data_IF_542602904974
#
_entry.id   IF_542602904974
#
_cell.length_a   1.000
_cell.length_b   1.000
_cell.length_c   1.000
_cell.angle_alpha   90.00
_cell.angle_beta   90.00
_cell.angle_gamma   90.00
#
_symmetry.space_group_name_H-M   'P 1'
#
loop_
_entity.id
_entity.type
_entity.pdbx_description
1 polymer ?
#
# COMPACT_ATOMS: atom_id res chain seq x y z
N UNK A 1 6.86 -7.03 2.62
CA UNK A 1 6.51 -6.04 2.74
C UNK A 1 7.74 -4.94 3.73
N UNK A 2 8.91 -5.80 4.55
CA UNK A 2 9.21 -4.74 5.32
C UNK A 2 10.44 -3.79 4.63
N UNK A 3 10.75 -3.72 3.34
CA UNK A 3 10.91 -2.87 2.91
C UNK A 3 10.51 -1.69 3.11
N UNK A 4 8.99 -1.54 2.95
CA UNK A 4 8.59 0.11 3.24
C UNK A 4 9.39 0.65 4.66
N UNK A 5 9.41 -0.14 5.53
CA UNK A 5 9.69 0.25 7.27
C UNK A 5 11.85 0.63 6.62
N UNK A 6 12.62 0.44 5.91
CA UNK A 6 13.43 0.86 5.44
C UNK A 6 14.16 1.81 4.07
N UNK A 7 12.94 2.46 3.98
CA UNK A 7 12.77 3.72 3.19
C UNK A 7 12.20 3.43 1.35
N UNK A 8 11.54 1.62 1.56
CA UNK A 8 10.90 1.74 0.08
C UNK A 8 9.47 2.36 -0.08
N UNK A 9 9.30 3.08 -1.25
CA UNK A 9 8.50 3.45 -0.97
C UNK A 9 7.38 2.29 -1.58
N UNK A 10 5.52 2.44 -0.86
CA UNK A 10 4.61 1.46 -0.48
C UNK A 10 4.45 1.64 -2.12
N UNK A 11 3.95 2.38 -2.81
CA UNK A 11 3.86 1.91 -4.47
C UNK A 11 4.72 1.34 -5.33
N UNK A 12 6.03 1.83 -5.19
CA UNK A 12 6.71 0.88 -5.78
C UNK A 12 6.94 -0.62 -5.32
N UNK A 13 6.86 -1.03 -3.70
CA UNK A 13 6.27 -2.10 -3.95
C UNK A 13 5.46 -2.92 -4.42
N UNK A 14 4.05 -2.08 -4.26
CA UNK A 14 2.55 -2.84 -4.78
C UNK A 14 2.93 -3.21 -6.44
N UNK A 15 3.62 -1.92 -7.38
CA UNK A 15 4.13 -2.69 -8.54
C UNK A 15 4.73 -3.35 -8.91
N UNK A 16 6.00 -3.70 -7.90
CA UNK A 16 6.68 -5.09 -8.15
C UNK A 16 5.87 -5.93 -7.78
N UNK A 17 5.00 -6.21 -7.29
CA UNK A 17 4.29 -6.99 -6.48
C UNK A 17 2.94 -7.47 -8.04
N UNK A 18 2.49 -6.50 -8.41
CA UNK A 18 1.67 -6.77 -9.63
C UNK A 18 2.74 -6.65 -10.89
N UNK A 19 4.34 -6.90 -11.29
CA UNK A 19 4.76 -7.11 -12.32
C UNK A 19 4.88 -8.89 -12.00
N UNK A 20 4.85 -9.04 -11.04
CA UNK A 20 5.24 -10.94 -10.51
C UNK A 20 3.74 -11.18 -11.12
N UNK A 21 3.04 -10.92 -10.38
CA UNK A 21 1.51 -11.53 -10.33
C UNK A 21 0.59 -10.19 -11.00
N UNK A 22 0.52 -10.46 -12.08
CA UNK A 22 -0.49 -9.33 -12.43
C UNK A 22 -2.36 -9.23 -12.50
N UNK A 23 -2.49 -10.52 -11.93
CA UNK A 23 -4.15 -10.50 -11.17
C UNK A 23 -4.43 -10.63 -10.49
N UNK A 24 -3.31 -9.76 -9.76
CA UNK A 24 -3.52 -9.12 -8.05
C UNK A 24 -4.58 -7.85 -8.40
N UNK A 25 -5.64 -7.87 -7.36
CA UNK A 25 -6.43 -7.00 -7.05
C UNK A 25 -6.01 -5.84 -6.26
N UNK A 26 -6.12 -4.67 -6.17
CA UNK A 26 -6.00 -3.79 -4.81
C UNK A 26 -6.41 -4.69 -3.20
N UNK A 27 -7.38 -4.87 -3.95
CA UNK A 27 -8.36 -5.59 -2.24
C UNK A 27 -6.77 -7.19 -1.91
N UNK A 28 -6.10 -7.53 -2.87
CA UNK A 28 -5.19 -8.69 -2.55
C UNK A 28 -3.94 -8.13 -1.86
N UNK A 29 -3.83 -6.53 -2.37
CA UNK A 29 -2.39 -5.85 -1.86
C UNK A 29 -2.69 -5.47 -0.46
N UNK A 30 -4.15 -4.92 -0.15
CA UNK A 30 -4.92 -4.46 1.11
C UNK A 30 -4.39 -5.57 2.22
N UNK A 31 -5.48 -7.04 1.95
CA UNK A 31 -5.16 -7.66 2.39
C UNK A 31 -3.78 -7.94 3.15
N UNK A 32 -2.71 -8.04 2.04
CA UNK A 32 -1.36 -8.60 2.30
C UNK A 32 -0.73 -7.50 3.32
N UNK A 33 -1.00 -6.05 3.06
CA UNK A 33 -0.44 -5.40 3.58
C UNK A 33 -0.55 -5.38 4.98
N UNK A 34 -2.31 -5.68 5.63
CA UNK A 34 -2.62 -5.93 6.13
C UNK A 34 -2.09 -6.90 7.54
N UNK A 35 -1.84 -7.92 6.62
CA UNK A 35 -1.43 -9.59 7.20
C UNK A 35 -0.07 -8.94 7.69
N UNK A 36 1.07 -7.69 7.27
CA UNK A 36 2.16 -7.63 6.87
C UNK A 36 2.04 -6.58 8.33
N UNK A 37 1.11 -5.95 8.58
CA UNK A 37 1.35 -4.51 9.26
C UNK A 37 -0.02 -4.65 10.41
N UNK A 38 -0.10 -5.65 11.11
CA UNK A 38 -1.60 -6.08 12.01
C UNK A 38 -2.11 -4.53 12.90
N UNK A 39 -1.29 -3.96 12.91
CA UNK A 39 -1.66 -2.74 14.04
C UNK A 39 -1.82 -1.80 13.55
N UNK A 40 -2.00 -1.58 11.96
CA UNK A 40 -2.52 -0.73 11.09
C UNK A 40 -3.65 -0.22 11.07
N UNK A 41 -4.03 0.67 10.68
CA UNK A 41 -5.69 0.78 11.22
C UNK A 41 -6.52 0.46 9.85
N UNK A 42 -7.94 0.62 9.37
CA UNK A 42 -8.88 -0.50 8.46
C UNK A 42 -8.42 0.78 7.18
N UNK A 43 -8.40 2.56 7.90
CA UNK A 43 -8.55 3.44 7.21
C UNK A 43 -7.22 3.36 5.78
N UNK A 44 -5.69 2.99 6.73
CA UNK A 44 -5.06 2.85 5.87
C UNK A 44 -5.47 1.28 4.46
N UNK A 45 -5.67 0.67 5.06
CA UNK A 45 -6.26 -0.62 4.06
C UNK A 45 -7.70 -0.37 3.49
N UNK A 46 -8.21 0.68 3.66
CA UNK A 46 -9.39 0.85 2.67
C UNK A 46 -8.66 2.36 1.67
N UNK A 47 -7.62 2.93 2.10
CA UNK A 47 -6.86 3.95 0.96
C UNK A 47 -6.30 2.53 -0.21
N UNK A 48 -5.71 1.63 0.16
CA UNK A 48 -5.11 0.89 -1.09
C UNK A 48 -6.16 0.63 -1.73
N UNK A 49 -7.32 -0.10 -1.26
CA UNK A 49 -8.54 0.10 -2.06
C UNK A 49 -8.86 0.74 -3.10
N UNK A 50 -8.62 2.07 -3.09
CA UNK A 50 -9.06 3.69 -3.92
C UNK A 50 -7.21 3.94 -4.49
N UNK A 51 -6.55 2.88 -4.32
CA UNK A 51 -5.05 3.00 -5.26
C UNK A 51 -4.85 3.34 -6.70
N UNK A 52 -4.56 4.36 -7.66
CA UNK A 52 -4.97 4.46 -8.86
C UNK A 52 -3.54 3.63 -9.20
N UNK A 53 -3.75 2.56 -9.55
CA UNK A 53 -2.37 1.51 -9.90
C UNK A 53 -2.58 1.58 -11.43
N UNK A 54 -1.43 1.56 -11.97
CA UNK A 54 -1.29 1.53 -13.47
C UNK A 54 -2.32 0.85 -13.79
N UNK A 55 -2.69 1.84 -15.27
CA UNK A 55 -3.41 1.18 -16.28
C UNK A 55 -5.37 1.67 -15.42
N UNK A 56 -4.71 2.38 -14.55
CA UNK A 56 -6.35 3.14 -14.23
C UNK A 56 -6.30 4.71 -14.38
N UNK A 57 -7.80 5.26 -15.08
CA UNK A 57 -7.78 6.78 -14.79
C UNK A 57 -8.28 6.96 -13.10
N UNK A 58 -8.73 6.41 -12.27
CA UNK A 58 -8.90 7.45 -11.19
C UNK A 58 -8.57 6.76 -9.89
N UNK A 59 -8.62 7.37 -8.95
CA UNK A 59 -7.66 6.62 -7.34
C UNK A 59 -6.97 7.71 -6.92
N UNK A 60 -6.10 7.19 -5.93
CA UNK A 60 -5.67 8.24 -5.11
C UNK A 60 -4.01 7.75 -5.95
N UNK A 61 -3.35 9.24 -6.76
CA UNK A 61 -2.31 9.09 -6.85
C UNK A 61 -0.84 8.34 -5.87
N UNK A 62 0.17 7.71 -6.95
CA UNK A 62 1.31 7.28 -5.91
C UNK A 62 1.86 8.22 -4.85
N UNK A 63 2.34 8.94 -5.57
CA UNK A 63 2.47 10.31 -4.04
C UNK A 63 1.76 10.47 -3.14
N UNK A 64 0.86 10.64 -3.17
CA UNK A 64 -0.39 10.70 -2.18
C UNK A 64 -0.26 8.99 -1.50
N UNK A 65 -0.52 8.00 -2.03
CA UNK A 65 -0.62 6.80 -1.47
C UNK A 65 0.41 6.62 -0.68
N UNK A 66 1.75 6.74 -1.18
CA UNK A 66 2.88 6.73 -0.10
C UNK A 66 2.36 7.46 0.87
N UNK A 67 2.44 8.74 1.03
CA UNK A 67 2.55 9.72 2.22
C UNK A 67 1.28 9.19 3.02
N UNK A 68 0.06 8.46 2.67
CA UNK A 68 -1.06 8.33 3.41
C UNK A 68 -0.35 6.97 4.17
N UNK A 69 0.29 6.13 3.66
CA UNK A 69 0.80 4.78 4.25
C UNK A 69 1.52 5.01 5.21
N UNK A 70 2.94 5.67 5.25
CA UNK A 70 3.76 6.24 5.74
C UNK A 70 2.69 7.13 6.97
N UNK A 71 2.05 7.78 7.06
CA UNK A 71 0.98 8.42 8.21
C UNK A 71 0.77 6.81 8.96
N UNK A 72 -0.21 6.37 8.29
CA UNK A 72 -0.77 5.25 9.13
C UNK A 72 0.22 4.08 9.88
N UNK A 73 1.18 3.80 9.06
CA UNK A 73 2.52 3.60 9.74
C UNK A 73 3.45 3.93 11.25
N UNK A 74 3.40 5.40 10.81
CA UNK A 74 3.52 6.33 11.77
C UNK A 74 3.25 5.78 13.20
N UNK A 75 1.39 6.00 13.72
CA UNK A 75 0.70 6.26 13.88
C UNK A 75 0.60 4.89 14.57
N UNK A 76 0.57 3.41 13.99
CA UNK A 76 0.75 2.25 14.48
C UNK A 76 1.99 1.74 15.02
N UNK A 77 3.06 2.65 14.76
CA UNK A 77 4.04 2.60 15.92
C UNK A 77 5.16 1.74 15.11
N UNK A 78 4.98 1.57 13.94
CA UNK A 78 6.00 1.09 12.71
C UNK A 78 7.60 1.50 12.54
N UNK A 79 7.39 3.43 12.67
CA UNK A 79 8.15 4.23 12.73
C UNK A 79 8.60 5.47 13.33
#
# INVERSE_FOLDING_TARGET
MDSILTGKRPTDLFKALLEKEPSLTNADLALDFKKHFLKVSDEAVQSIWQWRRPGRDRGIEDERMDAIIAHYLKEAGYS
#
